data_IF_163059420465
#
_entry.id   IF_163059420465
#
_cell.length_a   1.000
_cell.length_b   1.000
_cell.length_c   1.000
_cell.angle_alpha   90.00
_cell.angle_beta   90.00
_cell.angle_gamma   90.00
#
_symmetry.space_group_name_H-M   'P 1'
#
loop_
_entity.id
_entity.type
_entity.pdbx_description
1 polymer ?
#
# COMPACT_ATOMS: atom_id res chain seq x y z
N UNK A 1 -21.64 14.29 19.42
CA UNK A 1 -22.35 14.14 18.47
C UNK A 1 -21.18 13.77 17.71
N UNK A 2 -21.60 12.73 16.65
CA UNK A 2 -20.29 12.15 16.32
C UNK A 2 -20.75 12.17 14.96
N UNK A 3 -19.82 13.81 14.22
CA UNK A 3 -19.14 13.99 12.96
C UNK A 3 -18.71 12.46 12.00
N UNK A 4 -19.61 12.56 11.25
CA UNK A 4 -19.53 11.74 10.11
C UNK A 4 -18.53 12.86 8.86
N UNK A 5 -16.85 12.44 9.05
CA UNK A 5 -15.97 13.07 8.48
C UNK A 5 -16.14 13.13 6.81
N UNK A 6 -16.76 12.08 6.33
CA UNK A 6 -17.13 11.68 5.20
C UNK A 6 -18.79 11.89 4.83
N UNK A 7 -18.85 13.43 4.60
CA UNK A 7 -20.27 13.33 3.74
C UNK A 7 -20.44 12.89 2.25
N UNK A 8 -20.96 12.15 2.17
CA UNK A 8 -21.30 11.30 1.00
C UNK A 8 -21.68 12.31 0.24
N UNK A 9 -20.26 13.17 -0.53
CA UNK A 9 -19.95 13.49 -1.89
C UNK A 9 -20.23 12.91 -2.99
N UNK A 10 -21.21 12.59 -3.80
CA UNK A 10 -21.22 11.89 -4.81
C UNK A 10 -19.97 11.96 -6.06
N UNK A 11 -19.51 11.15 -6.12
CA UNK A 11 -17.91 10.63 -6.37
C UNK A 11 -17.98 11.27 -7.78
N UNK A 12 -17.15 12.26 -7.66
CA UNK A 12 -16.24 13.35 -8.72
C UNK A 12 -14.81 13.04 -8.92
N UNK A 13 -14.40 11.92 -8.10
CA UNK A 13 -12.82 11.99 -8.08
C UNK A 13 -12.24 12.02 -8.96
N UNK A 14 -11.88 12.73 -9.50
CA UNK A 14 -11.30 12.26 -11.50
C UNK A 14 -10.22 11.11 -10.98
N UNK A 15 -10.33 9.61 -11.80
CA UNK A 15 -9.45 8.64 -11.88
C UNK A 15 -8.88 8.56 -12.92
N UNK A 16 -8.18 7.75 -13.21
CA UNK A 16 -8.24 6.93 -15.29
C UNK A 16 -6.84 5.51 -14.62
N UNK A 17 -7.32 5.08 -15.98
CA UNK A 17 -6.58 3.65 -15.49
C UNK A 17 -5.14 3.69 -16.45
N UNK A 18 -4.12 3.05 -15.53
CA UNK A 18 -3.14 3.33 -16.15
C UNK A 18 -2.86 2.28 -17.67
N UNK A 19 -2.35 2.72 -18.61
CA UNK A 19 -2.31 1.71 -19.83
C UNK A 19 -1.34 0.62 -19.56
N UNK A 20 -1.81 -0.30 -18.81
CA UNK A 20 -0.94 -1.83 -18.51
C UNK A 20 -1.90 -2.80 -19.17
N UNK A 21 -1.21 -3.83 -20.62
CA UNK A 21 -1.98 -4.74 -21.00
C UNK A 21 -2.47 -6.22 -20.25
N UNK A 22 -1.79 -6.20 -19.25
CA UNK A 22 -2.58 -7.38 -18.84
C UNK A 22 -2.61 -6.69 -16.94
N UNK A 23 -3.04 -5.55 -17.14
CA UNK A 23 -3.06 -5.19 -15.57
C UNK A 23 -4.22 -4.13 -15.59
N UNK A 24 -4.86 -4.38 -14.25
CA UNK A 24 -6.04 -4.10 -14.45
C UNK A 24 -5.52 -2.80 -12.76
N UNK A 25 -5.49 -1.39 -13.38
CA UNK A 25 -4.50 -0.47 -12.15
C UNK A 25 -5.33 1.11 -12.59
N UNK A 26 -6.00 1.40 -11.79
CA UNK A 26 -6.69 2.71 -11.04
C UNK A 26 -6.20 3.31 -10.66
N UNK A 27 -5.96 4.51 -10.92
CA UNK A 27 -4.86 5.79 -9.80
C UNK A 27 -6.27 6.88 -9.80
N UNK A 28 -6.35 7.25 -8.71
CA UNK A 28 -6.83 8.16 -8.10
C UNK A 28 -6.16 9.47 -7.37
N UNK A 29 -5.73 10.74 -8.06
CA UNK A 29 -4.81 11.36 -7.57
C UNK A 29 -4.89 11.87 -6.39
N UNK A 30 -6.02 12.14 -6.22
CA UNK A 30 -6.88 13.18 -5.04
C UNK A 30 -7.85 12.40 -4.28
N UNK A 31 -7.53 11.35 -3.94
CA UNK A 31 -8.33 10.31 -2.99
C UNK A 31 -8.91 10.92 -1.68
N UNK A 32 -7.79 11.80 -0.80
CA UNK A 32 -7.83 12.34 0.40
C UNK A 32 -7.23 14.21 0.14
N UNK A 33 -8.19 14.84 0.71
CA UNK A 33 -8.23 16.33 0.77
C UNK A 33 -6.74 16.54 1.14
N UNK A 34 -5.56 17.90 0.66
CA UNK A 34 -4.63 17.68 1.30
C UNK A 34 -4.17 18.09 2.77
N UNK A 35 -5.50 18.32 3.48
CA UNK A 35 -5.58 18.81 4.80
C UNK A 35 -5.53 17.55 5.84
N UNK A 36 -6.37 16.57 4.71
CA UNK A 36 -7.07 15.46 5.67
C UNK A 36 -5.36 14.09 5.64
N UNK A 37 -4.71 14.39 4.11
CA UNK A 37 -3.41 13.53 3.99
C UNK A 37 -2.32 13.98 4.71
N UNK A 38 -2.24 15.49 5.26
CA UNK A 38 -1.07 16.27 5.99
C UNK A 38 -1.59 15.68 7.12
N UNK A 39 -2.88 15.52 7.62
CA UNK A 39 -2.46 15.35 9.38
C UNK A 39 -3.01 13.66 9.19
N UNK A 40 -2.67 12.79 8.54
CA UNK A 40 -3.08 11.32 8.45
C UNK A 40 -1.38 10.69 8.25
N UNK A 41 -0.38 12.06 8.02
CA UNK A 41 0.96 11.77 7.58
C UNK A 41 1.54 11.82 8.41
N UNK A 42 1.34 12.96 9.81
CA UNK A 42 1.83 13.74 10.79
C UNK A 42 1.55 12.74 12.07
N UNK A 43 0.00 12.01 11.98
CA UNK A 43 -0.38 11.30 13.19
C UNK A 43 0.55 9.57 12.77
N UNK A 44 0.26 9.23 11.72
CA UNK A 44 0.83 8.03 11.57
C UNK A 44 2.33 7.91 11.98
N UNK A 45 3.53 9.22 11.72
CA UNK A 45 4.79 9.41 12.02
C UNK A 45 4.54 8.88 13.63
N UNK A 46 4.05 9.47 13.86
CA UNK A 46 3.90 9.41 15.82
C UNK A 46 3.40 8.53 16.39
N UNK A 47 2.09 8.04 15.98
CA UNK A 47 1.44 6.58 16.53
C UNK A 47 1.81 5.25 16.42
N UNK A 48 2.34 4.95 14.37
CA UNK A 48 2.73 3.53 14.10
C UNK A 48 4.40 2.85 14.94
N UNK A 49 4.19 2.12 15.43
CA UNK A 49 5.34 1.24 15.68
C UNK A 49 6.27 0.90 14.66
N UNK A 50 6.99 2.08 14.56
CA UNK A 50 7.80 1.86 13.18
C UNK A 50 9.05 1.17 13.68
N UNK A 51 9.69 -0.03 12.79
CA UNK A 51 10.95 -0.57 13.02
C UNK A 51 10.88 -0.86 11.47
N UNK A 52 12.62 -1.25 11.63
CA UNK A 52 13.75 -1.53 10.63
C UNK A 52 13.44 -2.92 10.52
N UNK A 53 13.27 -4.13 9.48
CA UNK A 53 13.29 -5.20 9.53
C UNK A 53 14.75 -5.91 8.76
N UNK A 54 15.12 -7.02 8.93
CA UNK A 54 15.77 -7.52 7.87
C UNK A 54 15.57 -8.43 7.16
N UNK A 55 16.13 -8.87 6.22
CA UNK A 55 16.04 -9.74 5.53
C UNK A 55 17.11 -10.48 5.24
N UNK A 56 17.23 -12.20 4.62
CA UNK A 56 18.52 -12.81 4.12
C UNK A 56 18.30 -12.58 3.00
N UNK A 57 19.78 -11.60 2.42
CA UNK A 57 20.60 -11.48 0.91
C UNK A 57 21.47 -12.50 1.05
N UNK A 58 21.96 -14.10 0.41
CA UNK A 58 23.25 -14.64 0.13
C UNK A 58 23.54 -14.78 1.32
N UNK A 59 22.91 -15.14 2.77
CA UNK A 59 23.12 -15.74 3.57
C UNK A 59 23.21 -14.97 5.07
N UNK A 60 23.63 -13.50 4.08
CA UNK A 60 23.83 -12.31 5.45
C UNK A 60 22.53 -11.23 5.73
N UNK A 61 22.12 -11.62 7.03
CA UNK A 61 21.10 -9.98 7.06
C UNK A 61 21.65 -8.79 6.87
N UNK A 62 20.17 -8.04 5.84
CA UNK A 62 20.89 -7.04 5.17
C UNK A 62 19.00 -6.21 5.75
N UNK A 63 19.65 -4.91 6.62
CA UNK A 63 18.48 -4.14 6.95
C UNK A 63 17.47 -3.74 5.47
N UNK A 64 16.26 -3.72 5.90
CA UNK A 64 15.53 -3.42 4.58
C UNK A 64 15.43 -1.98 4.29
N UNK A 65 15.95 -0.97 3.67
CA UNK A 65 15.78 0.51 2.73
C UNK A 65 14.55 1.06 3.44
N UNK A 66 13.68 0.82 4.49
CA UNK A 66 12.65 1.68 5.30
C UNK A 66 12.36 1.37 6.41
N UNK A 67 11.37 1.87 6.96
CA UNK A 67 10.95 1.46 7.95
C UNK A 67 9.46 0.69 8.08
N UNK A 68 8.38 -0.29 8.52
CA UNK A 68 7.73 -0.99 8.67
C UNK A 68 6.92 -0.98 9.49
N UNK A 69 5.52 -0.88 9.56
CA UNK A 69 4.37 -1.00 10.94
C UNK A 69 3.00 -2.13 10.09
N UNK A 70 2.87 -2.99 10.16
CA UNK A 70 2.21 -4.05 10.33
C UNK A 70 0.74 -4.33 11.11
N UNK A 71 -0.29 -3.42 10.47
CA UNK A 71 -1.66 -3.83 11.65
C UNK A 71 -3.05 -4.73 10.46
N UNK A 72 -3.89 -5.07 11.77
CA UNK A 72 -4.74 -6.09 10.70
C UNK A 72 -5.36 -6.24 12.09
N UNK A 73 -7.06 -7.31 11.20
CA UNK A 73 -7.42 -7.97 11.98
C UNK A 73 -6.49 -9.30 12.93
N UNK A 74 -7.26 -9.06 14.21
CA UNK A 74 -6.25 -10.34 15.18
C UNK A 74 -6.47 -11.61 14.28
N UNK A 75 -7.55 -12.10 13.65
CA UNK A 75 -7.17 -13.41 12.72
C UNK A 75 -6.63 -13.11 11.58
N UNK A 76 -5.25 -12.54 11.15
CA UNK A 76 -4.57 -11.96 10.74
C UNK A 76 -3.05 -12.69 11.00
N UNK A 77 -3.24 -13.93 11.71
CA UNK A 77 -2.14 -14.22 12.38
C UNK A 77 -1.19 -14.76 10.82
N UNK A 78 -0.21 -14.66 11.08
CA UNK A 78 0.59 -15.51 9.83
C UNK A 78 1.66 -16.52 10.50
N UNK A 79 1.89 -17.21 10.42
CA UNK A 79 3.30 -18.37 11.31
C UNK A 79 4.37 -18.81 9.70
N UNK A 80 5.36 -18.56 10.01
CA UNK A 80 6.45 -18.86 9.10
C UNK A 80 7.43 -19.68 10.04
N UNK A 81 7.98 -20.46 9.59
CA UNK A 81 9.04 -21.57 10.04
C UNK A 81 9.32 -21.33 12.03
N UNK A 82 7.53 -21.57 12.08
CA UNK A 82 7.33 -21.83 14.04
C UNK A 82 7.00 -20.24 14.86
N UNK A 83 7.53 -19.14 13.88
CA UNK A 83 7.53 -18.28 14.45
C UNK A 83 6.00 -17.49 13.98
N UNK A 84 5.17 -17.02 15.03
CA UNK A 84 3.80 -16.51 14.83
C UNK A 84 3.82 -15.02 14.76
N UNK A 85 3.67 -14.92 13.48
CA UNK A 85 3.47 -13.08 13.74
C UNK A 85 2.09 -12.32 13.80
N UNK A 86 1.72 -11.69 14.78
CA UNK A 86 0.03 -10.81 14.97
C UNK A 86 0.55 -9.77 14.09
N UNK A 87 -0.45 -9.15 13.58
CA UNK A 87 -0.54 -7.35 13.38
C UNK A 87 -0.45 -6.84 14.47
N UNK A 88 -0.30 -5.77 14.29
CA UNK A 88 -0.51 -4.35 15.59
C UNK A 88 -2.01 -4.45 15.26
N UNK A 89 -2.86 -3.48 16.67
CA UNK A 89 -4.73 -3.58 16.22
C UNK A 89 -4.40 -2.10 15.55
N UNK A 90 -5.50 -2.17 14.92
CA UNK A 90 -5.94 -1.10 14.13
C UNK A 90 -5.44 -0.16 14.95
N UNK A 91 -5.06 1.01 14.25
CA UNK A 91 -5.13 2.79 15.07
C UNK A 91 -6.90 3.23 14.11
N UNK A 92 -6.63 4.36 14.51
CA UNK A 92 -8.28 5.30 14.20
C UNK A 92 -7.58 5.36 12.85
N UNK A 93 -6.67 6.48 12.78
CA UNK A 93 -6.17 7.22 11.57
C UNK A 93 -6.04 6.03 10.19
N UNK A 94 -5.62 4.75 10.69
CA UNK A 94 -6.03 3.84 9.67
C UNK A 94 -6.90 2.70 9.01
N UNK A 95 -8.19 3.24 10.38
CA UNK A 95 -9.46 2.67 9.91
C UNK A 95 -10.26 3.69 8.88
N UNK A 96 -10.11 4.71 9.19
CA UNK A 96 -10.36 6.05 8.74
C UNK A 96 -10.02 6.12 6.95
N UNK A 97 -8.57 6.01 6.40
CA UNK A 97 -8.06 5.67 5.66
C UNK A 97 -8.43 4.64 4.91
N UNK A 98 -8.55 3.21 5.20
CA UNK A 98 -9.21 1.47 5.03
C UNK A 98 -10.58 1.95 4.58
N UNK A 99 -11.63 2.81 4.91
CA UNK A 99 -12.96 2.79 4.65
C UNK A 99 -12.95 3.96 3.65
N UNK A 100 -12.24 4.67 3.33
CA UNK A 100 -12.05 5.19 2.10
C UNK A 100 -11.92 4.26 0.97
N UNK A 101 -10.75 3.32 1.48
CA UNK A 101 -10.47 2.49 -0.25
C UNK A 101 -11.40 1.25 -0.04
N UNK A 102 -12.24 1.43 0.41
CA UNK A 102 -13.15 0.12 0.58
C UNK A 102 -14.40 1.15 -0.16
N UNK A 103 -14.73 2.33 0.27
CA UNK A 103 -15.10 3.16 -0.84
C UNK A 103 -15.31 3.56 -2.24
N UNK A 104 -13.74 3.53 -2.43
CA UNK A 104 -12.91 4.01 -3.62
C UNK A 104 -13.49 2.66 -4.81
N UNK A 105 -13.08 1.28 -4.06
CA UNK A 105 -13.45 0.07 -4.24
C UNK A 105 -14.54 -0.60 -4.57
N UNK A 106 -16.00 -0.10 -4.03
CA UNK A 106 -16.86 -0.85 -4.00
C UNK A 106 -17.70 -0.81 -4.87
N UNK A 107 -17.42 0.64 -6.33
CA UNK A 107 -18.02 0.22 -7.29
C UNK A 107 -17.42 -0.87 -8.64
N UNK A 108 -16.80 -1.28 -8.52
CA UNK A 108 -16.05 -2.22 -9.26
C UNK A 108 -15.23 -3.76 -8.56
N UNK A 109 -15.22 -3.59 -7.09
CA UNK A 109 -14.16 -4.56 -6.23
C UNK A 109 -14.94 -4.31 -4.94
N UNK A 110 -16.11 -5.17 -4.91
CA UNK A 110 -16.76 -5.86 -3.19
C UNK A 110 -15.76 -6.43 -2.63
N UNK A 111 -14.54 -5.29 -2.05
CA UNK A 111 -13.54 -6.00 -1.14
C UNK A 111 -13.61 -5.06 -0.03
N UNK A 112 -13.27 -6.17 1.51
CA UNK A 112 -13.28 -5.16 2.86
C UNK A 112 -11.69 -5.75 2.64
N UNK A 113 -10.77 -4.49 3.03
CA UNK A 113 -9.55 -5.08 3.83
C UNK A 113 -9.60 -5.53 5.49
N UNK A 114 -8.40 -6.53 5.58
CA UNK A 114 -8.19 -7.13 7.08
C UNK A 114 -7.15 -6.96 7.52
N UNK A 115 -6.38 -6.30 6.47
CA UNK A 115 -4.69 -5.43 6.77
C UNK A 115 -4.48 -4.68 6.29
N UNK A 116 -3.21 -4.22 7.02
CA UNK A 116 -2.12 -2.96 6.06
C UNK A 116 -1.14 -2.51 6.59
N UNK A 117 0.17 -2.90 5.66
CA UNK A 117 1.42 -3.08 5.66
C UNK A 117 1.55 -1.26 5.49
N UNK A 118 1.84 -1.13 6.35
CA UNK A 118 2.62 0.59 6.48
C UNK A 118 4.50 0.85 6.07
N UNK A 119 4.82 1.33 4.82
CA UNK A 119 5.93 1.49 4.67
C UNK A 119 6.03 3.05 4.78
N UNK A 120 7.40 3.29 5.84
CA UNK A 120 8.28 4.62 5.69
C UNK A 120 8.87 4.52 5.43
N UNK A 121 9.26 5.33 3.98
CA UNK A 121 10.38 5.89 3.10
C UNK A 121 11.00 7.73 4.06
N UNK A 122 12.08 7.17 4.44
CA UNK A 122 12.38 8.49 5.49
C UNK A 122 12.75 9.72 4.39
N UNK A 123 13.49 9.24 3.65
CA UNK A 123 14.13 10.02 2.43
C UNK A 123 14.44 9.24 0.97
N UNK A 124 15.26 9.86 0.24
CA UNK A 124 15.36 9.26 -1.05
C UNK A 124 16.16 8.16 -1.30
N UNK A 125 17.05 7.47 -0.39
CA UNK A 125 17.74 6.27 -0.34
C UNK A 125 16.95 5.51 0.30
N UNK A 126 15.83 5.69 0.83
CA UNK A 126 14.94 4.48 1.00
C UNK A 126 13.79 4.22 -0.28
N UNK A 127 14.24 2.87 -0.28
CA UNK A 127 13.32 1.97 -1.75
C UNK A 127 12.79 0.38 -1.32
N UNK A 128 11.93 0.44 -2.45
CA UNK A 128 11.44 -0.87 -2.89
C UNK A 128 12.32 -1.16 -4.01
N UNK A 129 12.81 -2.57 -3.75
CA UNK A 129 13.29 -3.17 -5.32
C UNK A 129 11.55 -3.83 -6.17
N UNK A 130 11.75 -4.82 -6.86
CA UNK A 130 10.74 -5.00 -8.16
C UNK A 130 10.31 -6.16 -6.86
N UNK A 131 9.07 -5.91 -6.75
CA UNK A 131 8.07 -7.42 -6.50
C UNK A 131 6.96 -7.31 -6.59
N UNK A 132 6.41 -8.37 -6.55
CA UNK A 132 4.54 -8.85 -6.62
C UNK A 132 4.12 -9.12 -5.68
N UNK A 133 3.30 -8.76 -5.31
CA UNK A 133 1.86 -8.71 -4.10
C UNK A 133 1.20 -10.44 -4.47
N UNK A 134 1.51 -11.78 -4.64
CA UNK A 134 1.73 -12.51 -4.85
C UNK A 134 1.84 -13.58 -3.89
N UNK A 135 1.78 -13.16 -2.79
CA UNK A 135 1.54 -14.21 -1.54
C UNK A 135 0.45 -15.66 -1.86
N UNK A 136 0.48 -16.64 -1.06
CA UNK A 136 -0.48 -17.40 -1.34
C UNK A 136 -1.81 -17.12 -0.12
N UNK A 137 -1.51 -16.01 0.42
CA UNK A 137 -2.31 -15.77 1.76
C UNK A 137 -3.55 -14.92 1.05
N UNK A 138 -3.06 -13.52 0.29
CA UNK A 138 -3.56 -12.97 -0.98
C UNK A 138 -4.60 -13.76 -1.68
N UNK A 139 -4.79 -15.09 -1.89
CA UNK A 139 -5.29 -15.38 -2.93
C UNK A 139 -4.99 -15.48 -4.50
N UNK A 140 -6.21 -15.38 -5.38
CA UNK A 140 -5.76 -15.26 -6.93
C UNK A 140 -6.29 -13.97 -7.13
N UNK A 141 -5.84 -13.09 -8.00
CA UNK A 141 -5.68 -11.89 -8.19
C UNK A 141 -6.50 -11.11 -7.64
N UNK A 142 -5.68 -10.30 -6.44
CA UNK A 142 -5.78 -9.44 -5.16
C UNK A 142 -6.12 -8.22 -5.46
N UNK A 143 -7.12 -7.48 -4.90
CA UNK A 143 -7.36 -6.45 -4.76
C UNK A 143 -6.56 -5.75 -3.71
N UNK A 144 -5.90 -4.83 -4.18
CA UNK A 144 -4.89 -3.97 -3.32
C UNK A 144 -5.29 -2.54 -3.10
N UNK A 145 -4.88 -1.94 -2.50
CA UNK A 145 -5.21 -0.69 -2.34
C UNK A 145 -3.70 0.44 -1.79
N UNK A 146 -2.98 0.82 -2.40
CA UNK A 146 -1.86 1.50 -2.22
C UNK A 146 -1.95 3.47 -2.13
N UNK A 147 -1.76 3.44 -0.79
CA UNK A 147 -2.18 5.01 -0.26
C UNK A 147 -0.97 5.71 -0.36
N UNK A 148 -1.00 6.61 -0.92
CA UNK A 148 0.90 7.68 -0.65
C UNK A 148 0.23 8.78 0.24
N UNK A 149 1.20 9.15 1.11
CA UNK A 149 1.18 10.26 2.36
C UNK A 149 2.82 10.68 1.96
N UNK A 150 2.74 12.31 2.26
CA UNK A 150 4.03 12.85 2.23
C UNK A 150 4.45 12.74 0.43
N UNK A 151 6.17 12.73 0.66
CA UNK A 151 6.79 13.08 -0.70
C UNK A 151 6.43 12.00 -1.93
N UNK A 152 6.32 12.96 -3.50
CA UNK A 152 5.67 12.40 -4.52
C UNK A 152 6.72 11.30 -4.56
N UNK A 153 7.09 9.80 -4.92
CA UNK A 153 7.83 9.28 -6.05
C UNK A 153 6.65 8.34 -6.87
N UNK A 154 7.85 8.68 -7.86
CA UNK A 154 8.18 7.09 -9.32
C UNK A 154 7.71 6.04 -8.78
N UNK A 155 6.59 5.09 -9.26
CA UNK A 155 5.90 4.12 -9.05
C UNK A 155 6.01 3.21 -10.23
N UNK A 156 7.24 1.96 -10.34
CA UNK A 156 7.46 1.38 -11.64
C UNK A 156 7.00 0.13 -11.53
N UNK A 157 5.84 -0.16 -12.09
CA UNK A 157 5.64 -1.17 -13.65
C UNK A 157 6.44 -1.78 -13.95
N UNK A 158 7.05 -3.28 -13.71
CA UNK A 158 7.71 -3.81 -15.18
C UNK A 158 6.92 -4.98 -15.56
N UNK A 159 6.52 -5.69 -16.59
CA UNK A 159 6.01 -6.63 -16.99
C UNK A 159 7.21 -7.63 -17.03
N UNK A 160 6.47 -8.94 -16.46
CA UNK A 160 7.90 -10.01 -15.63
C UNK A 160 7.84 -11.00 -17.22
N UNK A 161 7.57 -10.60 -18.49
CA UNK A 161 7.85 -11.69 -20.01
C UNK A 161 7.91 -10.65 -21.08
N UNK A 162 7.56 -9.29 -21.01
CA UNK A 162 8.12 -8.47 -22.24
C UNK A 162 8.49 -7.07 -21.78
N UNK A 163 8.84 -7.62 -20.01
CA UNK A 163 10.19 -6.61 -19.52
C UNK A 163 9.60 -4.99 -20.14
N UNK A 164 8.67 -4.42 -20.31
CA UNK A 164 7.99 -3.29 -21.02
C UNK A 164 7.48 -2.62 -19.43
N UNK A 165 7.64 -0.98 -19.14
CA UNK A 165 7.84 -0.66 -17.88
C UNK A 165 6.61 0.80 -17.95
N UNK A 166 5.91 0.47 -17.07
CA UNK A 166 4.59 2.06 -17.45
C UNK A 166 5.57 2.40 -15.62
N UNK A 167 5.10 3.87 -15.48
CA UNK A 167 5.70 4.44 -14.65
C UNK A 167 4.68 5.46 -13.97
N UNK A 168 4.01 5.33 -12.65
CA UNK A 168 3.28 6.34 -12.07
C UNK A 168 3.97 7.11 -10.95
N UNK A 169 4.04 8.62 -11.28
CA UNK A 169 4.20 9.24 -9.89
C UNK A 169 3.09 9.23 -9.17
N UNK A 170 3.11 8.61 -7.81
CA UNK A 170 2.28 8.66 -6.62
C UNK A 170 2.66 9.97 -5.63
N UNK A 171 1.52 10.56 -5.51
CA UNK A 171 1.41 11.87 -5.42
C UNK A 171 0.66 11.88 -3.80
N UNK A 172 0.67 12.97 -3.16
CA UNK A 172 0.11 13.17 -1.72
C UNK A 172 -1.27 12.77 -2.05
N UNK A 173 -1.89 11.94 -0.65
CA UNK A 173 -2.93 12.01 -0.91
C UNK A 173 -3.66 11.32 -2.28
N UNK A 174 -2.82 10.74 -2.98
CA UNK A 174 -3.51 9.53 -4.05
C UNK A 174 -3.78 8.54 -3.47
N UNK A 175 -4.28 8.19 -4.44
CA UNK A 175 -4.94 5.64 -3.95
C UNK A 175 -4.44 5.31 -5.56
N UNK A 176 -3.99 4.11 -5.47
CA UNK A 176 -3.63 3.24 -6.67
C UNK A 176 -4.39 2.15 -6.08
N UNK A 177 -5.18 1.78 -7.13
CA UNK A 177 -5.43 0.53 -7.05
C UNK A 177 -5.34 -0.86 -7.97
N UNK A 178 -4.58 -1.30 -7.01
CA UNK A 178 -4.37 -2.90 -8.07
C UNK A 178 -5.15 -3.68 -7.68
N UNK A 179 -5.67 -4.69 -8.95
CA UNK A 179 -6.41 -5.32 -8.90
C UNK A 179 -6.35 -6.53 -10.15
N UNK A 180 -7.56 -7.65 -10.23
CA UNK A 180 -7.28 -8.13 -11.41
C UNK A 180 -5.67 -9.04 -11.60
N UNK A 181 -5.42 -9.62 -13.02
CA UNK A 181 -4.05 -9.89 -13.30
C UNK A 181 -2.61 -9.61 -12.88
N UNK A 182 -2.92 -7.94 -12.04
CA UNK A 182 -1.96 -7.38 -12.13
C UNK A 182 -0.36 -7.83 -11.36
N UNK A 183 -0.96 -8.79 -10.56
CA UNK A 183 0.24 -9.34 -9.75
C UNK A 183 0.80 -10.18 -10.18
N UNK A 184 -0.07 -10.72 -11.35
CA UNK A 184 0.51 -12.21 -11.88
C UNK A 184 1.64 -11.95 -12.99
N UNK A 185 1.43 -10.69 -13.88
CA UNK A 185 2.00 -10.27 -15.13
C UNK A 185 2.67 -8.98 -14.36
N UNK A 186 2.57 -7.98 -13.54
CA UNK A 186 3.86 -7.52 -13.28
C UNK A 186 4.58 -7.63 -11.79
N UNK A 187 5.71 -7.05 -12.29
CA UNK A 187 6.56 -6.75 -10.53
C UNK A 187 6.22 -5.11 -10.63
N UNK A 188 5.98 -4.38 -9.42
CA UNK A 188 6.53 -3.12 -9.22
C UNK A 188 7.58 -2.62 -7.87
N UNK A 189 7.74 -1.33 -7.73
CA UNK A 189 9.17 -0.75 -7.38
C UNK A 189 9.32 0.13 -7.13
N UNK A 190 9.85 1.21 -6.35
CA UNK A 190 10.18 2.42 -5.96
C UNK A 190 12.19 2.44 -5.94
N UNK A 191 12.14 2.90 -6.78
CA UNK A 191 14.01 2.99 -6.77
C UNK A 191 14.56 4.22 -5.86
N UNK A 192 15.73 4.48 -5.66
CA UNK A 192 16.70 5.16 -4.72
C UNK A 192 17.09 6.07 -5.84
N UNK A 193 16.41 7.01 -5.26
CA UNK A 193 17.03 8.42 -5.67
C UNK A 193 17.92 9.57 -4.77
N UNK A 194 19.35 10.42 -5.69
CA UNK A 194 19.64 11.40 -5.37
C UNK A 194 19.60 12.91 -4.90
N UNK A 195 18.26 12.76 -5.36
CA UNK A 195 17.67 14.32 -4.93
C UNK A 195 17.43 14.23 -3.42
N UNK A 196 17.35 15.18 -3.26
CA UNK A 196 16.98 15.56 -1.59
C UNK A 196 15.45 15.60 -1.53
N UNK A 197 15.01 14.71 -0.81
CA UNK A 197 13.35 14.73 -1.06
C UNK A 197 12.82 14.58 0.69
N UNK A 198 11.40 15.25 0.46
CA UNK A 198 11.07 14.08 1.83
C UNK A 198 10.46 13.16 2.25
N UNK A 199 10.22 12.68 3.69
CA UNK A 199 9.36 11.27 3.73
C UNK A 199 8.18 11.11 2.76
N UNK A 200 8.00 9.67 2.81
CA UNK A 200 6.54 9.40 2.02
C UNK A 200 6.24 8.31 3.16
N UNK A 201 5.17 8.29 3.96
CA UNK A 201 4.16 6.69 3.97
C UNK A 201 3.58 6.43 2.61
N UNK A 202 3.78 5.08 2.81
CA UNK A 202 2.91 4.03 1.90
C UNK A 202 2.04 3.15 2.77
N UNK A 203 1.05 2.95 2.81
CA UNK A 203 -0.02 1.78 2.97
C UNK A 203 -0.80 0.88 2.02
N UNK A 204 -0.28 0.00 2.36
CA UNK A 204 -0.56 -0.68 1.37
C UNK A 204 -2.10 -1.63 1.79
N UNK A 205 -3.19 -1.62 1.97
CA UNK A 205 -4.00 -2.25 2.36
C UNK A 205 -4.67 -3.65 1.70
N UNK A 206 -4.29 -4.71 2.47
CA UNK A 206 -4.76 -6.05 2.03
C UNK A 206 -6.19 -7.03 1.82
N UNK A 207 -6.78 -7.84 1.63
CA UNK A 207 -7.21 -8.96 2.07
C UNK A 207 -6.46 -10.29 2.44
N UNK A 208 -6.07 -10.33 3.58
CA UNK A 208 -5.69 -11.73 3.70
C UNK A 208 -6.54 -13.08 3.69
N UNK A 209 -6.74 -13.93 3.38
CA UNK A 209 -7.56 -15.56 3.32
C UNK A 209 -7.21 -16.13 4.60
N UNK A 210 -7.34 -16.64 5.52
CA UNK A 210 -7.43 -17.72 6.59
C UNK A 210 -7.39 -18.80 5.66
N UNK A 211 -5.95 -19.19 6.39
CA UNK A 211 -6.07 -20.77 5.48
C UNK A 211 -6.74 -21.39 7.00
N UNK A 212 -8.12 -21.98 6.44
CA UNK A 212 -8.76 -22.98 7.56
C UNK A 212 -7.33 -24.26 7.44
N UNK A 213 -6.65 -24.27 9.02
CA UNK A 213 -6.10 -25.83 9.25
C UNK A 213 -6.60 -26.79 8.72
#
# INVERSE_FOLDING_TARGET
MQFSLFETQKDNRSSYQLPLSEGDVTYFPNALSNNDADTFFEKLQAELPWRQDSIRLFGKPVKIPRLQSWHGDEACTYTYSNLTMSPNPWTKSLLEIKACCEAICASEHKTQFNSVLANWYRDGQDSMSFHSDDEPELGVNPVIASVTLGEARPFVFKHKETKEKCTQVLEHGSVLIMAGTTQSHYVHGIAKTAKPIGGRINLTFRHLIQRVK
#
